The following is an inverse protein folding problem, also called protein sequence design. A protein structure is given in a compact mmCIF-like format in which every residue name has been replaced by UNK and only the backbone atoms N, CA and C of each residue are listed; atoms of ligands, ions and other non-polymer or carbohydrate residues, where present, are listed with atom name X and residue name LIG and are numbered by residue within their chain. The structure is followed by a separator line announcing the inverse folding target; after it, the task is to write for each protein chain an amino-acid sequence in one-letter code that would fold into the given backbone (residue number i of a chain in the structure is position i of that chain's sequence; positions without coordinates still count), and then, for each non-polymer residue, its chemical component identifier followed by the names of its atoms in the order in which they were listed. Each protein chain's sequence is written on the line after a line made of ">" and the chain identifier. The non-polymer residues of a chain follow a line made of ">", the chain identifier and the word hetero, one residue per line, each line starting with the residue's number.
data_IF_012178212985
#
_entry.id   IF_012178212985
#
_cell.length_a   1.000
_cell.length_b   1.000
_cell.length_c   1.000
_cell.angle_alpha   90.00
_cell.angle_beta   90.00
_cell.angle_gamma   90.00
#
_symmetry.space_group_name_H-M   'P 1'
#
loop_
_entity.id
_entity.type
_entity.pdbx_description
1 polymer ?
#
# COMPACT_ATOMS: atom_id res chain seq x y z
N UNK A 1 6.89 -10.74 -1.76
CA UNK A 1 5.71 -10.87 -2.41
C UNK A 1 4.19 -11.37 -1.34
N UNK A 2 3.51 -10.27 -0.62
CA UNK A 2 2.53 -10.28 0.35
C UNK A 2 1.16 -10.35 -0.53
N UNK A 3 0.44 -10.95 -0.68
CA UNK A 3 -0.72 -11.40 -1.36
C UNK A 3 -0.67 -11.83 -2.58
N UNK A 4 0.29 -12.58 -2.81
CA UNK A 4 0.68 -12.95 -4.31
C UNK A 4 -0.44 -14.13 -4.68
N UNK A 5 -1.58 -13.80 -4.62
CA UNK A 5 -2.72 -14.82 -4.89
C UNK A 5 -3.54 -14.15 -6.06
N UNK A 6 -4.39 -14.94 -6.77
CA UNK A 6 -5.84 -14.27 -6.83
C UNK A 6 -6.62 -13.25 -6.25
N UNK A 7 -6.45 -12.12 -6.51
CA UNK A 7 -7.57 -11.46 -5.52
C UNK A 7 -6.36 -10.73 -4.40
N UNK A 8 -5.44 -10.57 -4.45
CA UNK A 8 -4.56 -10.41 -3.29
C UNK A 8 -4.33 -8.79 -3.30
N UNK A 9 -4.12 -8.60 -4.15
CA UNK A 9 -3.92 -6.88 -4.28
C UNK A 9 -5.37 -6.41 -3.98
N UNK A 10 -6.40 -6.99 -4.08
CA UNK A 10 -8.13 -6.12 -3.54
C UNK A 10 -7.90 -6.23 -2.37
N UNK A 11 -7.38 -7.72 -1.40
CA UNK A 11 -7.65 -7.73 0.03
C UNK A 11 -7.12 -6.83 0.38
N UNK A 12 -5.24 -7.05 -0.15
CA UNK A 12 -4.75 -5.64 0.55
C UNK A 12 -5.12 -4.02 0.67
N UNK A 13 -5.72 -4.10 -0.66
CA UNK A 13 -6.21 -2.65 -0.92
C UNK A 13 -7.47 -2.23 0.44
N UNK A 14 -8.02 -3.82 0.64
CA UNK A 14 -9.25 -3.52 1.43
C UNK A 14 -9.03 -3.27 2.66
N UNK A 15 -7.84 -4.01 3.04
CA UNK A 15 -6.55 -4.03 4.64
C UNK A 15 -6.30 -2.54 4.79
N UNK A 16 -5.68 -2.16 3.99
CA UNK A 16 -4.85 -0.75 3.62
C UNK A 16 -6.15 0.41 4.44
N UNK A 17 -7.03 0.11 3.28
CA UNK A 17 -8.43 1.10 3.38
C UNK A 17 -9.27 1.35 4.82
N UNK A 18 -9.64 -0.03 5.31
CA UNK A 18 -9.99 0.08 6.92
C UNK A 18 -8.94 0.34 7.81
N UNK A 19 -7.50 0.03 7.80
CA UNK A 19 -6.39 0.60 8.59
C UNK A 19 -6.89 2.58 8.58
N UNK A 20 -6.73 2.80 7.35
CA UNK A 20 -6.80 4.18 7.37
C UNK A 20 -7.83 4.87 7.52
N UNK A 21 -9.27 4.08 7.38
CA UNK A 21 -10.24 4.57 8.25
C UNK A 21 -10.55 4.57 9.56
N UNK A 22 -10.29 3.59 10.35
CA UNK A 22 -9.49 3.84 11.91
C UNK A 22 -8.44 5.14 12.24
N UNK A 23 -8.15 5.42 11.31
CA UNK A 23 -7.51 6.33 11.20
C UNK A 23 -7.90 7.71 11.62
N UNK A 24 -8.67 7.66 10.54
CA UNK A 24 -9.89 9.01 10.40
C UNK A 24 -10.37 9.07 12.03
N UNK A 25 -11.07 7.93 12.84
CA UNK A 25 -11.23 8.10 14.15
C UNK A 25 -10.41 9.01 15.33
N UNK A 26 -8.66 8.77 15.12
CA UNK A 26 -8.27 8.78 15.64
C UNK A 26 -8.15 10.49 15.23
N UNK A 27 -7.50 10.68 14.29
CA UNK A 27 -6.83 12.15 14.05
C UNK A 27 -8.24 12.75 13.59
N UNK A 28 -8.93 13.51 13.63
CA UNK A 28 -10.11 14.10 13.17
C UNK A 28 -9.64 15.21 11.78
N UNK A 29 -8.06 16.10 12.14
CA UNK A 29 -7.71 16.65 11.44
C UNK A 29 -7.55 15.84 9.79
N UNK A 30 -7.96 14.79 9.69
CA UNK A 30 -7.44 14.03 8.51
C UNK A 30 -8.56 14.32 7.87
N UNK A 31 -8.36 14.57 5.98
CA UNK A 31 -9.64 14.52 5.48
C UNK A 31 -9.71 13.48 4.77
N UNK A 32 -10.56 12.46 5.14
CA UNK A 32 -10.69 11.41 5.26
C UNK A 32 -11.35 10.94 3.57
N UNK A 33 -11.72 11.35 3.03
CA UNK A 33 -12.65 11.29 2.07
C UNK A 33 -11.13 11.35 0.79
N UNK A 34 -9.96 12.39 0.97
CA UNK A 34 -9.00 12.08 0.56
C UNK A 34 -7.87 10.98 0.64
N UNK A 35 -7.97 10.63 2.08
CA UNK A 35 -7.35 9.54 2.78
C UNK A 35 -7.34 7.69 1.95
N UNK A 36 -8.95 7.88 1.95
CA UNK A 36 -9.70 6.38 1.65
C UNK A 36 -9.65 6.21 -0.15
N UNK A 37 -9.63 7.22 -0.55
CA UNK A 37 -9.25 7.51 -2.25
C UNK A 37 -8.13 7.13 -2.40
N UNK A 38 -6.50 7.63 -1.76
CA UNK A 38 -6.00 7.50 -2.04
C UNK A 38 -5.17 5.49 -1.15
N UNK A 39 -5.99 5.63 -0.64
CA UNK A 39 -5.93 4.23 0.13
C UNK A 39 -6.74 2.96 -0.90
N UNK A 40 -7.92 3.66 -1.38
CA UNK A 40 -8.03 2.37 -2.70
C UNK A 40 -7.45 2.19 -4.16
N UNK A 41 -6.54 3.64 -4.34
CA UNK A 41 -5.87 3.80 -5.67
C UNK A 41 -4.31 3.84 -5.35
N UNK A 42 -3.94 3.53 -4.22
CA UNK A 42 -2.37 3.57 -3.98
C UNK A 42 -1.51 2.45 -4.92
N UNK A 43 -2.14 1.38 -4.96
CA UNK A 43 -1.54 -0.13 -5.70
C UNK A 43 -2.01 0.07 -6.73
N UNK A 44 -2.95 1.40 -7.75
CA UNK A 44 -3.70 0.63 -8.96
C UNK A 44 -3.00 0.39 -10.01
N UNK A 45 -1.70 0.87 -9.68
CA UNK A 45 -0.89 0.72 -10.97
C UNK A 45 -0.14 -0.97 -11.18
N UNK A 46 -0.29 -1.75 -10.21
CA UNK A 46 -0.13 -3.01 -9.99
C UNK A 46 -0.83 -3.65 -11.22
N UNK A 47 -1.97 -3.44 -11.59
CA UNK A 47 -3.16 -4.15 -12.61
C UNK A 47 -2.61 -4.01 -13.95
N UNK A 48 -1.19 -2.72 -14.45
CA UNK A 48 -0.86 -2.76 -15.37
C UNK A 48 0.91 -3.52 -15.56
N UNK A 49 1.41 -3.49 -14.15
CA UNK A 49 2.50 -3.48 -13.62
C UNK A 49 2.97 -5.07 -14.06
N UNK A 50 2.24 -5.75 -14.27
CA UNK A 50 1.89 -7.56 -14.42
C UNK A 50 1.21 -8.01 -15.20
N UNK A 51 1.62 -9.03 -15.79
CA UNK A 51 0.78 -9.93 -17.02
C UNK A 51 -0.08 -10.38 -16.49
N UNK A 52 -1.04 -10.89 -16.97
CA UNK A 52 -2.36 -11.30 -16.32
C UNK A 52 -1.82 -13.04 -15.80
N UNK A 53 -2.35 -13.71 -15.23
CA UNK A 53 -2.52 -15.34 -15.08
C UNK A 53 -2.22 -15.87 -15.69
N UNK A 54 -1.42 -17.29 -15.68
CA UNK A 54 -0.61 -17.44 -14.86
C UNK A 54 0.94 -16.62 -14.97
N UNK A 55 1.25 -16.54 -15.97
CA UNK A 55 2.71 -16.16 -16.20
C UNK A 55 3.26 -15.08 -14.73
N UNK A 56 2.15 -13.99 -14.78
CA UNK A 56 2.56 -12.91 -13.50
C UNK A 56 3.40 -12.23 -13.55
N UNK A 57 4.47 -12.32 -14.65
CA UNK A 57 5.71 -11.50 -15.00
C UNK A 57 5.38 -9.82 -15.20
N UNK A 58 6.41 -9.27 -15.19
CA UNK A 58 6.92 -7.71 -15.09
C UNK A 58 5.97 -7.36 -16.94
N UNK A 59 5.25 -6.60 -17.16
CA UNK A 59 5.03 -5.94 -18.11
C UNK A 59 6.26 -4.90 -18.35
N UNK A 60 6.47 -4.35 -19.72
CA UNK A 60 7.59 -3.58 -20.18
C UNK A 60 7.55 -2.23 -19.40
N UNK A 61 6.02 -2.04 -19.37
CA UNK A 61 5.91 -0.73 -18.61
C UNK A 61 6.19 -1.01 -17.24
N UNK A 62 5.77 -2.23 -16.76
CA UNK A 62 6.15 -2.80 -15.10
C UNK A 62 7.56 -2.39 -15.18
N UNK A 63 8.37 -2.99 -16.30
CA UNK A 63 10.14 -2.17 -15.77
C UNK A 63 9.91 -0.85 -16.28
N UNK A 64 9.90 -0.40 -16.47
CA UNK A 64 10.43 0.81 -17.07
C UNK A 64 9.68 1.80 -16.03
N UNK A 65 8.59 1.90 -15.87
CA UNK A 65 7.80 2.69 -15.26
C UNK A 65 7.93 2.48 -13.39
N UNK A 66 7.24 1.11 -13.18
CA UNK A 66 6.76 0.78 -12.17
C UNK A 66 5.18 1.04 -11.77
N UNK A 67 4.71 0.72 -10.85
CA UNK A 67 3.30 0.42 -10.58
C UNK A 67 2.85 2.07 -10.29
N UNK A 68 3.88 2.50 -9.42
CA UNK A 68 3.51 4.00 -8.88
C UNK A 68 3.49 5.32 -9.47
N UNK A 69 4.20 5.04 -10.71
CA UNK A 69 4.07 6.43 -11.93
C UNK A 69 2.83 5.51 -12.31
N UNK A 70 2.64 5.14 -12.91
CA UNK A 70 1.29 3.75 -13.71
C UNK A 70 0.41 4.23 -13.01
N UNK A 71 -0.02 3.97 -11.90
CA UNK A 71 -1.27 4.47 -10.99
C UNK A 71 -1.54 5.94 -10.66
N UNK A 72 -0.15 7.05 -10.77
CA UNK A 72 -0.53 8.62 -11.09
C UNK A 72 -0.74 8.79 -12.34
N UNK A 73 -0.49 8.39 -13.77
CA UNK A 73 -1.20 8.54 -14.42
C UNK A 73 -2.36 8.18 -14.84
N UNK A 74 -2.93 6.78 -14.35
CA UNK A 74 -4.43 6.00 -14.34
C UNK A 74 -4.62 7.21 -13.86
N UNK A 75 -4.89 7.72 -12.08
CA UNK A 75 -5.67 8.42 -11.36
C UNK A 75 -5.58 9.76 -12.53
N UNK A 76 -4.61 10.49 -13.11
CA UNK A 76 -4.39 11.74 -13.28
C UNK A 76 -5.49 11.76 -14.79
N UNK A 77 -5.20 10.41 -15.49
CA UNK A 77 -6.56 10.74 -17.06
C UNK A 77 -8.23 10.37 -16.30
N UNK A 78 -8.15 9.87 -15.54
CA UNK A 78 -9.51 9.59 -14.83
C UNK A 78 -10.16 10.94 -14.03
N UNK A 79 -9.27 11.89 -13.32
CA UNK A 79 -9.37 12.86 -12.60
C UNK A 79 -10.05 14.09 -13.67
N UNK A 80 -9.24 14.12 -15.43
CA UNK A 80 -9.53 15.28 -16.50
C UNK A 80 -11.04 14.86 -16.78
N UNK A 81 -11.33 13.67 -16.92
CA UNK A 81 -13.00 13.55 -17.08
C UNK A 81 -14.22 14.10 -16.28
N UNK A 82 -13.36 14.52 -14.78
CA UNK A 82 -14.37 14.98 -13.95
C UNK A 82 -14.29 16.36 -14.05
N UNK A 83 -15.55 16.95 -14.52
CA UNK A 83 -15.74 17.97 -14.61
C UNK A 83 -15.44 18.97 -13.54
N UNK A 84 -14.82 20.47 -13.10
CA UNK A 84 -14.57 21.20 -12.03
C UNK A 84 -13.68 20.41 -10.89
N UNK A 85 -12.92 19.12 -11.19
CA UNK A 85 -11.76 18.39 -10.16
C UNK A 85 -11.37 19.74 -9.55
N UNK A 86 -10.96 19.93 -8.42
CA UNK A 86 -10.23 21.04 -7.83
C UNK A 86 -8.76 20.32 -8.03
N UNK A 87 -7.64 21.49 -8.98
CA UNK A 87 -6.23 20.94 -8.94
C UNK A 87 -5.87 21.16 -7.76
N UNK A 88 -5.85 21.80 -6.97
CA UNK A 88 -5.13 21.50 -5.63
C UNK A 88 -5.67 19.55 -5.00
N UNK A 89 -6.59 19.79 -4.82
CA UNK A 89 -7.18 18.23 -4.98
C UNK A 89 -6.16 17.20 -5.01
N UNK A 90 -6.59 17.33 -6.53
CA UNK A 90 -6.08 16.60 -7.68
C UNK A 90 -4.34 16.36 -7.41
N UNK A 91 -3.61 17.27 -7.45
CA UNK A 91 -1.88 17.69 -6.73
C UNK A 91 -1.97 16.56 -5.32
N UNK A 92 -2.66 16.71 -4.07
CA UNK A 92 -2.71 16.06 -3.19
C UNK A 92 -3.08 14.61 -3.09
N UNK A 93 -3.92 14.86 -4.18
CA UNK A 93 -4.09 12.74 -4.39
C UNK A 93 -3.11 12.40 -4.76
N UNK A 94 -2.54 12.50 -5.97
CA UNK A 94 -1.43 12.23 -6.65
C UNK A 94 -0.33 12.10 -5.92
N UNK A 95 0.36 13.20 -4.49
CA UNK A 95 1.17 13.10 -3.77
C UNK A 95 0.81 11.56 -3.01
N UNK A 96 -0.09 11.73 -2.16
CA UNK A 96 -0.54 10.40 -1.63
C UNK A 96 -0.07 9.30 -2.57
N UNK A 97 -0.40 8.88 -3.65
CA UNK A 97 0.19 8.10 -4.23
C UNK A 97 1.66 7.80 -4.32
N UNK A 98 2.21 8.85 -5.13
CA UNK A 98 3.83 9.14 -5.05
C UNK A 98 4.31 8.84 -3.41
N UNK A 99 3.79 8.89 -2.68
CA UNK A 99 4.76 9.05 -1.60
C UNK A 99 4.17 7.63 -0.23
N UNK A 100 3.43 6.60 -1.28
CA UNK A 100 3.01 5.76 -0.07
C UNK A 100 4.18 4.51 0.11
N UNK A 101 4.77 4.40 -0.38
CA UNK A 101 6.32 3.54 -0.11
C UNK A 101 7.54 4.60 1.29
N UNK A 102 7.36 5.92 1.65
CA UNK A 102 7.62 6.52 2.44
C UNK A 102 8.91 7.17 2.47
N UNK A 103 9.90 6.24 1.87
CA UNK A 103 10.93 6.75 1.97
C UNK A 103 11.78 6.34 0.43
N UNK A 104 12.84 6.92 0.26
CA UNK A 104 13.59 7.14 -1.62
C UNK A 104 14.06 5.81 -1.42
N UNK A 105 14.70 5.31 -0.22
CA UNK A 105 15.28 4.01 -0.71
C UNK A 105 14.30 2.26 -0.86
N UNK A 106 13.28 3.07 -0.32
CA UNK A 106 12.04 1.65 -1.01
C UNK A 106 11.70 2.57 -2.24
N UNK A 107 11.89 2.97 -2.67
CA UNK A 107 11.41 3.78 -4.69
C UNK A 107 10.29 4.69 -4.14
N UNK A 108 9.98 4.96 -3.25
CA UNK A 108 9.19 6.43 -3.48
C UNK A 108 9.90 7.46 -3.94
N UNK A 109 9.45 8.04 -4.85
CA UNK A 109 9.30 9.60 -5.59
C UNK A 109 9.18 10.41 -4.90
N UNK A 110 8.86 10.45 -4.38
CA UNK A 110 8.23 11.51 -2.50
C UNK A 110 8.03 10.97 -1.45
N UNK A 111 8.68 11.66 -0.37
CA UNK A 111 8.44 11.63 1.26
C UNK A 111 6.91 11.70 1.50
N UNK A 112 6.43 11.42 2.23
CA UNK A 112 4.99 12.56 2.51
C UNK A 112 4.96 13.68 2.81
N UNK A 113 4.33 14.45 2.71
CA UNK A 113 4.59 15.87 2.79
C UNK A 113 3.25 16.22 3.63
N UNK A 114 2.36 15.32 3.74
CA UNK A 114 0.88 16.04 4.19
C UNK A 114 0.51 14.88 4.78
N UNK A 115 -0.54 14.84 5.76
CA UNK A 115 -0.95 14.02 7.03
C UNK A 115 -1.47 12.57 6.37
N UNK A 116 -2.22 12.94 5.21
CA UNK A 116 -2.69 11.81 4.71
C UNK A 116 -2.03 10.68 3.87
N UNK A 117 -0.67 11.61 3.45
CA UNK A 117 0.30 10.55 3.00
C UNK A 117 1.37 10.17 3.64
N UNK A 118 1.47 10.67 5.01
CA UNK A 118 1.94 9.89 5.99
C UNK A 118 1.21 9.04 6.42
N UNK A 119 -0.12 8.66 6.65
CA UNK A 119 -1.04 8.07 7.26
C UNK A 119 -1.34 7.07 6.26
N UNK A 120 -1.19 6.95 4.87
CA UNK A 120 -1.19 5.91 3.92
C UNK A 120 -0.01 4.93 3.74
N UNK A 121 1.18 5.93 3.99
CA UNK A 121 2.42 5.09 4.19
C UNK A 121 2.59 4.18 5.32
N UNK A 122 1.88 4.63 6.36
CA UNK A 122 2.00 3.49 8.12
C UNK A 122 0.63 2.22 7.82
N UNK A 123 -0.06 2.91 7.14
CA UNK A 123 -1.10 1.56 6.75
C UNK A 123 -0.72 0.77 6.06
N UNK A 124 0.17 1.12 4.77
CA UNK A 124 0.08 -0.15 4.07
C UNK A 124 1.30 -0.42 4.63
N UNK A 125 2.23 -0.05 5.36
CA UNK A 125 3.88 -0.81 5.66
C UNK A 125 2.99 -2.13 6.83
N UNK A 126 2.28 -1.41 7.72
CA UNK A 126 1.33 -1.86 8.68
C UNK A 126 0.72 -3.20 8.17
N UNK A 127 0.35 -3.43 6.94
CA UNK A 127 -0.61 -4.42 6.21
C UNK A 127 0.50 -5.22 5.82
N UNK A 128 1.40 -4.60 5.01
CA UNK A 128 2.13 -5.67 4.64
C UNK A 128 3.47 -6.36 5.53
N UNK A 129 3.56 -6.18 6.39
CA UNK A 129 4.78 -6.50 7.52
C UNK A 129 3.84 -7.65 8.23
N UNK A 130 2.74 -7.04 8.68
CA UNK A 130 1.69 -7.97 9.98
C UNK A 130 1.17 -9.35 8.59
N UNK A 131 1.04 -9.13 7.73
CA UNK A 131 0.58 -10.02 6.52
C UNK A 131 1.49 -11.01 6.71
N UNK A 132 3.07 -11.10 6.46
CA UNK A 132 4.25 -11.47 6.38
C UNK A 132 4.29 -12.46 7.61
N UNK A 133 4.47 -11.69 9.06
CA UNK A 133 4.18 -12.04 10.41
C UNK A 133 3.24 -12.97 10.89
N UNK A 134 1.90 -13.43 10.10
CA UNK A 134 1.08 -13.30 10.32
C UNK A 134 1.14 -15.05 9.63
N UNK A 135 1.67 -15.03 8.25
CA UNK A 135 1.94 -16.05 7.18
C UNK A 135 3.01 -17.40 7.78
N UNK A 136 3.68 -16.48 8.53
CA UNK A 136 4.99 -17.35 8.67
C UNK A 136 4.98 -17.46 10.45
N UNK A 137 3.72 -16.91 11.02
CA UNK A 137 3.53 -17.82 12.47
C UNK A 137 2.95 -18.68 11.89
N UNK A 138 1.77 -18.58 10.84
CA UNK A 138 0.68 -19.58 10.58
C UNK A 138 1.12 -21.54 11.45
N UNK A 139 1.98 -21.66 11.05
CA UNK A 139 2.58 -23.06 11.41
C UNK A 139 3.31 -23.60 12.91
N UNK A 140 3.51 -22.32 13.38
CA UNK A 140 4.32 -22.16 14.54
C UNK A 140 3.38 -22.52 15.54
N UNK A 141 4.07 -23.38 16.72
CA UNK A 141 3.33 -23.60 18.00
C UNK A 141 3.60 -22.53 18.87
N UNK A 142 2.43 -22.06 20.00
CA UNK A 142 2.84 -21.10 20.40
C UNK A 142 3.61 -21.46 21.90
N UNK A 143 4.56 -19.89 21.95
CA UNK A 143 5.83 -19.97 22.56
C UNK A 143 7.00 -20.08 21.98
N UNK A 144 6.72 -20.74 20.06
CA UNK A 144 7.87 -21.10 19.58
C UNK A 144 8.67 -19.79 19.13
N UNK A 145 9.98 -19.86 18.71
CA UNK A 145 10.73 -19.22 18.27
C UNK A 145 11.05 -19.10 16.71
N UNK A 146 10.72 -18.77 15.67
CA UNK A 146 11.08 -19.35 14.01
C UNK A 146 12.31 -18.70 13.38
N UNK A 147 12.98 -18.18 14.17
CA UNK A 147 13.98 -17.35 13.63
C UNK A 147 13.81 -16.06 13.05
N UNK A 148 15.44 -15.59 12.24
CA UNK A 148 15.33 -14.36 11.87
C UNK A 148 14.79 -13.51 10.39
N UNK A 149 13.58 -12.84 10.95
CA UNK A 149 12.96 -12.38 9.79
C UNK A 149 13.88 -10.99 9.43
N UNK A 150 13.81 -11.04 7.84
CA UNK A 150 14.57 -9.85 7.18
C UNK A 150 13.99 -8.82 7.24
N UNK A 151 12.71 -8.84 6.80
CA UNK A 151 11.68 -7.33 6.77
C UNK A 151 12.04 -6.78 8.46
N UNK A 152 12.07 -7.76 9.34
CA UNK A 152 11.37 -7.22 10.79
C UNK A 152 12.83 -6.65 11.38
N UNK A 153 13.62 -7.06 10.84
CA UNK A 153 15.28 -6.88 11.25
C UNK A 153 15.48 -7.63 12.40
N UNK A 154 14.61 -8.55 12.89
CA UNK A 154 14.53 -9.21 14.48
C UNK A 154 14.60 -10.62 14.11
N UNK A 155 14.44 -11.73 15.40
CA UNK A 155 14.12 -12.49 15.50
C UNK A 155 12.67 -12.58 16.18
N UNK A 156 11.59 -13.48 15.47
CA UNK A 156 10.27 -13.48 15.53
C UNK A 156 9.92 -14.89 16.46
N UNK A 157 8.95 -14.94 17.33
CA UNK A 157 8.54 -15.35 18.21
C UNK A 157 6.61 -15.50 18.06
N UNK A 158 6.05 -16.88 18.28
CA UNK A 158 4.51 -16.65 18.57
C UNK A 158 4.42 -16.59 19.63
N UNK A 159 3.68 -15.77 20.45
CA UNK A 159 2.84 -15.79 21.77
C UNK A 159 2.24 -16.92 22.15
N UNK A 160 2.84 -16.85 23.58
CA UNK A 160 2.41 -18.31 24.50
C UNK A 160 0.46 -18.16 24.40
N UNK A 161 -0.15 -17.37 24.57
CA UNK A 161 -1.68 -16.68 24.92
C UNK A 161 -2.07 -16.18 23.46
N UNK A 162 -2.84 -17.38 23.02
CA UNK A 162 -3.66 -17.32 21.34
C UNK A 162 -4.82 -17.57 21.64
#
# INVERSE_FOLDING_TARGET
>A
VHHGFIGGLLEHTLSVTKICDFFCTLYPMINRDLLLTAAMFHDIGKVNELSDFPENDYTDDGQLLGHIVMGVEMIGSHIREIPGFPPVLASELKHCILAHHGEFEYGSPKKPAIIEAAALNFADNADAKLEIMKEQLASATPGEWIGFNRLMDSNIKKTVLQ
#
